data_IF_236759728594
#
_entry.id   IF_236759728594
#
_cell.length_a   1.000
_cell.length_b   1.000
_cell.length_c   1.000
_cell.angle_alpha   90.00
_cell.angle_beta   90.00
_cell.angle_gamma   90.00
#
_symmetry.space_group_name_H-M   'P 1'
#
loop_
_entity.id
_entity.type
_entity.pdbx_description
1 polymer ?
#
# COMPACT_ATOMS: atom_id res chain seq x y z
N UNK A 1 -23.74 0.22 -14.64
CA UNK A 1 -23.46 0.16 -13.32
C UNK A 1 -22.52 0.66 -12.68
N UNK A 2 -22.65 0.31 -11.11
CA UNK A 2 -21.34 0.61 -10.32
C UNK A 2 -21.03 -0.67 -9.50
N UNK A 3 -19.91 -0.47 -8.93
CA UNK A 3 -19.40 -1.52 -7.89
C UNK A 3 -19.63 -1.12 -6.96
N UNK A 4 -20.13 -1.90 -6.28
CA UNK A 4 -20.95 -0.98 -4.63
C UNK A 4 -19.78 -1.27 -3.73
N UNK A 5 -18.91 -1.61 -3.82
CA UNK A 5 -17.86 -1.91 -3.07
C UNK A 5 -16.84 -0.70 -2.86
N UNK A 6 -16.54 -0.08 -4.31
CA UNK A 6 -15.65 0.69 -4.37
C UNK A 6 -16.12 2.44 -4.98
N UNK A 7 -17.27 2.31 -5.42
CA UNK A 7 -18.66 3.34 -5.78
C UNK A 7 -17.77 3.84 -7.25
N UNK A 8 -17.28 3.15 -7.88
CA UNK A 8 -16.71 3.18 -9.51
C UNK A 8 -17.66 2.61 -10.12
N UNK A 9 -17.45 3.14 -11.15
CA UNK A 9 -17.98 2.26 -12.19
C UNK A 9 -17.97 0.63 -12.25
N UNK A 10 -18.46 -0.10 -12.40
CA UNK A 10 -18.13 -1.39 -12.34
C UNK A 10 -17.84 -2.63 -13.64
N UNK A 11 -16.63 -2.82 -12.80
CA UNK A 11 -15.34 -3.46 -14.29
C UNK A 11 -15.85 -4.74 -14.22
N UNK A 12 -14.91 -5.79 -14.96
CA UNK A 12 -15.23 -7.22 -15.22
C UNK A 12 -15.70 -8.11 -14.29
N UNK A 13 -14.04 -7.70 -13.19
CA UNK A 13 -14.05 -8.43 -11.93
C UNK A 13 -14.67 -7.94 -10.72
N UNK A 14 -15.46 -7.38 -10.82
CA UNK A 14 -16.62 -6.73 -9.85
C UNK A 14 -17.41 -7.70 -9.43
N UNK A 15 -17.71 -8.26 -8.58
CA UNK A 15 -18.58 -8.86 -7.96
C UNK A 15 -20.04 -8.67 -7.94
N UNK A 16 -19.87 -7.29 -7.32
CA UNK A 16 -21.20 -6.65 -6.59
C UNK A 16 -21.33 -5.96 -7.50
N UNK A 17 -22.50 -5.04 -8.18
CA UNK A 17 -23.01 -4.25 -8.92
C UNK A 17 -24.15 -3.64 -8.65
N UNK A 18 -24.50 -2.62 -8.90
CA UNK A 18 -25.94 -2.39 -8.52
C UNK A 18 -26.30 -0.99 -10.00
N UNK A 19 -26.75 -0.84 -10.08
CA UNK A 19 -27.70 0.15 -11.38
C UNK A 19 -27.89 1.39 -11.00
N UNK A 20 -27.35 2.49 -11.31
CA UNK A 20 -28.14 3.42 -10.39
C UNK A 20 -28.27 4.43 -11.77
N UNK A 21 -29.44 5.51 -11.89
CA UNK A 21 -29.83 6.41 -12.97
C UNK A 21 -28.73 7.85 -12.66
N UNK A 22 -28.15 8.09 -13.31
CA UNK A 22 -27.41 9.02 -13.79
C UNK A 22 -28.21 10.49 -14.60
N UNK A 23 -27.62 11.73 -14.08
CA UNK A 23 -28.48 12.93 -14.85
C UNK A 23 -27.49 13.12 -15.89
N UNK A 24 -28.24 13.54 -17.15
CA UNK A 24 -28.15 13.16 -18.30
C UNK A 24 -26.22 14.14 -18.62
N UNK A 25 -26.34 15.11 -17.58
CA UNK A 25 -24.48 15.98 -17.93
C UNK A 25 -24.04 15.02 -16.78
N UNK A 26 -24.23 14.20 -15.89
CA UNK A 26 -23.28 13.69 -14.93
C UNK A 26 -21.88 13.23 -15.50
N UNK A 27 -20.63 13.31 -14.97
CA UNK A 27 -19.50 12.66 -15.47
C UNK A 27 -19.66 10.93 -15.32
N UNK A 28 -19.06 10.25 -15.32
CA UNK A 28 -18.58 8.84 -15.41
C UNK A 28 -17.87 8.85 -15.12
N UNK A 29 -18.07 8.09 -13.50
CA UNK A 29 -17.28 7.38 -12.36
C UNK A 29 -15.51 6.72 -13.69
N UNK A 30 -14.32 6.82 -13.39
CA UNK A 30 -13.41 5.78 -13.52
C UNK A 30 -14.11 4.21 -13.69
N UNK A 31 -13.54 3.32 -14.32
CA UNK A 31 -14.16 1.91 -14.45
C UNK A 31 -13.06 1.53 -13.10
N UNK A 32 -13.86 0.81 -11.98
CA UNK A 32 -13.42 0.23 -10.96
C UNK A 32 -11.81 -1.03 -11.57
N UNK A 33 -10.98 -0.05 -10.61
CA UNK A 33 -9.77 -0.87 -11.03
C UNK A 33 -8.89 -1.71 -9.57
N UNK A 34 -9.82 -1.64 -8.36
CA UNK A 34 -9.77 -2.48 -7.45
C UNK A 34 -10.47 -3.78 -7.57
N UNK A 35 -11.24 -4.41 -8.27
CA UNK A 35 -11.44 -5.98 -8.34
C UNK A 35 -10.30 -6.09 -9.15
N UNK A 36 -9.48 -7.17 -8.63
CA UNK A 36 -8.67 -7.93 -10.08
C UNK A 36 -8.65 -9.55 -9.95
N UNK A 37 -8.46 -10.13 -11.26
CA UNK A 37 -8.39 -11.45 -11.01
C UNK A 37 -7.26 -12.34 -9.97
N UNK A 38 -7.15 -12.94 -9.41
CA UNK A 38 -6.05 -13.19 -8.71
C UNK A 38 -5.98 -14.93 -8.31
N UNK A 39 -4.84 -15.51 -8.71
CA UNK A 39 -4.64 -16.57 -8.26
C UNK A 39 -4.10 -17.33 -6.83
N UNK A 40 -5.00 -17.93 -6.52
CA UNK A 40 -4.20 -18.16 -4.70
C UNK A 40 -4.40 -19.92 -5.05
N UNK A 41 -3.65 -20.56 -3.87
CA UNK A 41 -3.40 -21.67 -3.32
C UNK A 41 -5.04 -22.12 -2.54
N UNK A 42 -5.96 -23.65 -2.51
CA UNK A 42 -6.70 -24.03 -2.27
C UNK A 42 -7.06 -23.85 -0.89
N UNK A 43 -6.30 -23.15 -0.16
CA UNK A 43 -6.02 -22.75 1.12
C UNK A 43 -6.60 -21.13 1.10
N UNK A 44 -6.46 -20.11 0.33
CA UNK A 44 -6.33 -18.59 -0.06
C UNK A 44 -5.35 -18.52 0.72
N UNK A 45 -3.85 -18.79 1.63
CA UNK A 45 -3.08 -17.63 1.85
C UNK A 45 -1.81 -17.17 0.95
N UNK A 46 -1.77 -18.04 -0.14
CA UNK A 46 -0.43 -17.50 -0.87
C UNK A 46 -1.18 -17.10 -2.13
N UNK A 47 -0.84 -16.38 -2.57
CA UNK A 47 -0.95 -16.03 -4.40
C UNK A 47 0.35 -16.84 -5.10
N UNK A 48 -0.32 -17.56 -6.28
CA UNK A 48 0.15 -18.13 -7.69
C UNK A 48 0.29 -17.46 -8.89
N UNK A 49 1.15 -18.05 -9.07
CA UNK A 49 0.92 -17.84 -10.91
C UNK A 49 1.15 -19.23 -11.57
N UNK A 50 0.86 -18.64 -13.10
CA UNK A 50 0.71 -20.01 -13.63
C UNK A 50 2.19 -20.43 -14.00
N UNK A 51 3.29 -19.67 -13.92
CA UNK A 51 4.68 -19.69 -13.67
C UNK A 51 5.65 -20.89 -12.58
N UNK A 52 4.70 -20.92 -12.00
CA UNK A 52 4.98 -21.60 -10.65
C UNK A 52 4.48 -22.76 -9.61
N UNK A 53 3.06 -22.54 -10.58
CA UNK A 53 2.08 -23.68 -9.89
C UNK A 53 1.16 -24.59 -11.05
N UNK A 54 0.53 -25.70 -10.55
CA UNK A 54 -0.03 -26.07 -11.81
C UNK A 54 -1.61 -26.12 -11.59
N UNK A 55 -2.30 -26.29 -12.57
CA UNK A 55 -3.39 -25.45 -12.64
C UNK A 55 -4.75 -26.20 -11.67
N UNK A 56 -4.16 -27.57 -11.11
CA UNK A 56 -4.96 -28.42 -10.06
C UNK A 56 -4.74 -27.32 -8.71
N UNK A 57 -3.46 -26.54 -8.43
CA UNK A 57 -2.93 -25.61 -7.17
C UNK A 57 -3.90 -24.49 -7.52
N UNK A 58 -4.08 -23.87 -8.17
CA UNK A 58 -4.78 -22.95 -8.49
C UNK A 58 -6.34 -22.42 -8.55
N UNK A 59 -6.62 -21.62 -7.18
CA UNK A 59 -7.70 -20.98 -7.30
C UNK A 59 -8.36 -19.69 -8.04
N UNK A 60 -8.76 -19.73 -9.17
CA UNK A 60 -9.00 -18.14 -9.47
C UNK A 60 -9.95 -17.40 -8.48
N UNK A 61 -10.32 -16.63 -8.67
CA UNK A 61 -11.08 -15.43 -7.40
C UNK A 61 -10.85 -13.98 -7.39
N UNK A 62 -11.93 -13.46 -8.08
CA UNK A 62 -11.67 -11.85 -7.86
C UNK A 62 -11.63 -10.97 -6.09
N UNK A 63 -11.05 -10.09 -6.63
CA UNK A 63 -10.61 -9.92 -4.73
C UNK A 63 -10.33 -8.34 -5.38
N UNK A 64 -10.80 -7.37 -3.98
CA UNK A 64 -11.12 -6.40 -3.68
C UNK A 64 -9.31 -6.17 -3.44
N UNK A 65 -8.98 -5.31 -4.00
CA UNK A 65 -7.64 -4.93 -3.90
C UNK A 65 -7.25 -2.96 -3.76
N UNK A 66 -7.37 -2.85 -2.56
CA UNK A 66 -7.84 -1.01 -2.00
C UNK A 66 -6.20 -1.17 -1.91
N UNK A 67 -5.50 0.40 -2.81
CA UNK A 67 -4.38 0.43 -2.46
C UNK A 67 -3.32 0.83 -0.93
N UNK A 68 -2.39 0.57 -0.85
CA UNK A 68 -1.75 0.29 0.50
C UNK A 68 -1.97 1.68 1.52
N UNK A 69 -2.39 2.75 0.89
CA UNK A 69 -2.71 3.89 1.61
C UNK A 69 -4.20 3.91 1.84
N UNK A 70 -5.40 3.53 0.92
CA UNK A 70 -6.64 3.37 1.24
C UNK A 70 -6.97 2.55 2.13
N UNK A 71 -5.77 1.11 2.01
CA UNK A 71 -6.18 0.39 2.81
C UNK A 71 -6.30 0.19 4.44
N UNK A 72 -5.17 0.52 4.73
CA UNK A 72 -5.17 1.15 6.56
C UNK A 72 -6.71 1.62 6.92
N UNK A 73 -7.03 2.60 5.88
CA UNK A 73 -8.50 2.97 6.63
C UNK A 73 -9.75 2.75 6.17
N UNK A 74 -9.70 1.53 5.41
CA UNK A 74 -10.54 0.66 4.94
C UNK A 74 -11.12 -0.58 5.84
N UNK A 75 -9.47 -0.83 6.13
CA UNK A 75 -9.55 -1.75 7.30
C UNK A 75 -10.46 -1.55 8.61
N UNK A 76 -10.19 -0.17 9.00
CA UNK A 76 -10.56 0.20 10.08
C UNK A 76 -12.27 0.54 10.25
N UNK A 77 -13.17 0.44 9.57
CA UNK A 77 -14.20 0.69 8.79
C UNK A 77 -14.85 -0.81 8.72
N UNK A 78 -14.14 -1.57 7.83
CA UNK A 78 -14.40 -2.72 7.12
C UNK A 78 -13.26 -4.13 8.13
N UNK A 79 -14.09 -4.56 9.13
CA UNK A 79 -13.35 -5.57 9.84
C UNK A 79 -13.25 -6.99 9.19
N UNK A 80 -14.12 -7.43 8.44
CA UNK A 80 -14.33 -8.23 7.90
C UNK A 80 -13.47 -8.08 6.66
N UNK A 81 -12.61 -6.75 6.17
CA UNK A 81 -11.89 -6.68 4.60
C UNK A 81 -10.61 -7.76 4.93
N UNK A 82 -10.19 -8.48 4.19
CA UNK A 82 -8.76 -9.43 3.63
C UNK A 82 -8.03 -8.68 2.83
N UNK A 83 -6.45 -8.72 3.39
CA UNK A 83 -5.84 -8.64 2.60
C UNK A 83 -5.77 -9.34 1.65
N UNK A 84 -4.78 -8.83 0.56
CA UNK A 84 -4.82 -9.71 -0.92
C UNK A 84 -3.20 -10.48 -0.11
N UNK A 85 -3.56 -12.12 -0.41
CA UNK A 85 -2.18 -12.89 0.67
C UNK A 85 -0.93 -12.59 -0.24
N UNK A 86 0.28 -13.00 0.61
CA UNK A 86 1.30 -12.68 -0.28
C UNK A 86 1.67 -13.80 -1.35
N UNK A 87 2.62 -13.56 -2.21
CA UNK A 87 3.04 -14.59 -2.93
C UNK A 87 3.51 -15.79 -2.33
N UNK A 88 3.38 -17.04 -2.92
CA UNK A 88 4.45 -18.18 -2.56
C UNK A 88 5.99 -17.43 -3.34
N UNK A 89 6.80 -18.36 -2.41
CA UNK A 89 8.19 -17.94 -2.44
C UNK A 89 8.87 -18.58 -3.80
N UNK A 90 9.23 -17.86 -4.87
CA UNK A 90 9.62 -18.37 -6.04
C UNK A 90 8.12 -18.00 -7.37
N UNK A 91 6.68 -17.30 -6.36
CA UNK A 91 5.98 -17.38 -7.20
C UNK A 91 5.97 -15.93 -8.28
N UNK A 92 6.10 -15.06 -7.54
CA UNK A 92 5.84 -13.21 -7.67
C UNK A 92 7.20 -12.96 -8.37
N UNK A 93 6.49 -12.09 -9.35
CA UNK A 93 7.56 -11.01 -9.79
C UNK A 93 7.59 -9.42 -8.64
N UNK A 94 8.37 -9.15 -8.67
CA UNK A 94 8.74 -7.89 -7.06
C UNK A 94 7.75 -6.61 -7.76
N UNK A 95 7.10 -6.89 -9.65
CA UNK A 95 6.71 -5.80 -9.60
C UNK A 95 5.30 -5.50 -9.40
N UNK A 96 4.17 -6.87 -8.93
CA UNK A 96 2.76 -6.71 -9.00
C UNK A 96 2.32 -6.57 -7.73
N UNK A 97 3.09 -6.32 -6.45
CA UNK A 97 2.32 -6.01 -5.42
C UNK A 97 2.69 -4.98 -4.37
N UNK A 98 2.18 -4.29 -4.67
CA UNK A 98 2.73 -2.93 -3.38
C UNK A 98 2.70 -3.39 -1.82
N UNK A 99 2.90 -3.91 -1.41
CA UNK A 99 3.12 -4.29 0.14
C UNK A 99 3.33 -3.40 0.98
N UNK A 100 4.05 -2.22 0.80
CA UNK A 100 4.18 -1.47 1.68
C UNK A 100 4.09 0.21 1.00
N UNK A 101 4.15 0.71 1.63
CA UNK A 101 3.84 2.84 1.23
C UNK A 101 3.89 3.26 2.25
N UNK A 102 4.76 4.93 1.66
CA UNK A 102 4.89 5.68 2.57
C UNK A 102 3.64 6.74 2.49
N UNK A 103 3.03 6.85 3.85
CA UNK A 103 1.73 7.85 4.16
C UNK A 103 2.43 8.88 4.20
N UNK A 104 3.64 9.75 4.77
CA UNK A 104 4.06 10.54 5.02
C UNK A 104 5.87 11.01 5.31
N UNK A 105 6.83 11.55 4.79
CA UNK A 105 6.15 12.67 3.59
C UNK A 105 5.54 12.02 2.72
N UNK A 106 5.23 12.74 1.53
CA UNK A 106 4.68 12.24 0.13
C UNK A 106 5.67 12.71 -0.24
N UNK A 107 6.07 11.79 -1.77
CA UNK A 107 6.69 11.39 -3.18
C UNK A 107 7.10 12.89 -3.81
N UNK A 108 7.99 13.62 -3.29
CA UNK A 108 8.76 14.47 -3.97
C UNK A 108 8.13 15.94 -3.12
N UNK A 109 7.27 16.09 -2.39
CA UNK A 109 7.13 16.64 -1.35
C UNK A 109 8.33 17.85 -0.40
N UNK A 110 7.79 19.06 -0.32
CA UNK A 110 8.59 20.07 0.49
C UNK A 110 7.69 20.47 1.80
N UNK A 111 8.60 19.48 3.04
CA UNK A 111 7.86 19.83 4.50
C UNK A 111 8.63 21.68 5.20
N UNK A 112 7.72 21.76 6.18
CA UNK A 112 7.66 22.93 6.49
C UNK A 112 8.54 22.15 8.10
N UNK A 113 9.89 22.45 8.51
CA UNK A 113 10.17 21.65 10.05
C UNK A 113 10.17 23.00 10.25
N UNK A 114 9.96 23.01 11.64
CA UNK A 114 10.14 24.39 12.38
C UNK A 114 11.46 23.95 13.14
N UNK A 115 12.21 25.47 13.32
CA UNK A 115 13.27 25.35 14.27
C UNK A 115 13.45 25.85 15.83
N UNK A 116 13.75 24.61 16.09
CA UNK A 116 13.95 25.05 17.51
C UNK A 116 14.83 26.47 18.00
N UNK A 117 15.01 27.05 19.60
CA UNK A 117 15.40 27.82 19.99
C UNK A 117 16.53 27.95 19.62
N UNK A 118 17.27 26.61 19.61
CA UNK A 118 18.46 26.18 19.14
C UNK A 118 19.04 26.28 17.50
N UNK A 119 18.24 26.78 17.71
CA UNK A 119 18.72 26.99 15.56
C UNK A 119 18.55 25.10 15.24
N UNK A 120 18.32 24.17 15.58
CA UNK A 120 18.31 22.74 15.12
C UNK A 120 16.68 22.77 14.26
N UNK A 121 16.75 21.30 13.66
CA UNK A 121 14.78 21.34 13.15
C UNK A 121 14.80 20.41 14.44
N UNK A 122 13.38 20.73 14.42
CA UNK A 122 12.34 19.66 15.09
C UNK A 122 12.67 18.12 14.62
N UNK A 123 11.66 17.11 15.50
CA UNK A 123 11.48 16.32 15.26
C UNK A 123 10.54 16.24 14.13
N UNK A 124 10.34 15.19 13.17
CA UNK A 124 9.35 15.00 12.29
C UNK A 124 9.06 13.05 12.44
N UNK A 125 8.06 13.28 12.36
CA UNK A 125 6.99 11.47 12.57
C UNK A 125 6.98 11.29 10.94
N UNK A 126 8.18 10.39 10.68
CA UNK A 126 7.75 9.90 9.21
C UNK A 126 6.65 8.38 9.36
N UNK A 127 5.62 8.21 8.53
CA UNK A 127 4.72 7.20 8.80
C UNK A 127 4.59 6.38 7.55
N UNK A 128 4.52 4.65 7.67
CA UNK A 128 4.15 4.35 6.30
C UNK A 128 2.83 2.98 6.91
N UNK A 129 2.87 2.32 5.91
CA UNK A 129 1.67 1.42 6.21
C UNK A 129 2.29 0.18 5.33
N UNK A 130 1.73 -1.27 6.07
CA UNK A 130 2.19 -2.60 5.33
C UNK A 130 1.22 -3.48 5.08
N UNK A 131 0.79 -4.20 3.79
CA UNK A 131 -0.58 -4.85 4.14
C UNK A 131 -0.63 -6.16 5.23
N UNK A 132 0.92 -6.43 5.04
CA UNK A 132 0.59 -7.94 6.37
C UNK A 132 0.77 -7.08 7.95
N UNK A 133 -0.02 -7.60 8.65
CA UNK A 133 -0.68 -6.95 9.79
C UNK A 133 0.71 -7.12 10.97
N UNK A 134 1.73 -7.96 11.13
CA UNK A 134 3.10 -8.35 11.32
C UNK A 134 4.20 -8.09 10.45
N UNK A 135 3.99 -7.29 9.58
CA UNK A 135 5.43 -6.80 8.93
C UNK A 135 6.33 -6.08 9.72
N UNK A 136 7.63 -6.19 9.44
CA UNK A 136 8.81 -5.46 10.81
C UNK A 136 9.13 -4.36 9.04
N UNK A 137 9.18 -3.81 9.41
CA UNK A 137 9.65 -2.49 8.90
C UNK A 137 10.77 -1.70 8.82
N UNK A 138 12.39 -1.90 8.36
CA UNK A 138 13.33 -1.26 8.95
C UNK A 138 13.55 0.27 8.19
N UNK A 139 14.12 1.54 8.71
CA UNK A 139 14.19 2.53 8.67
C UNK A 139 15.15 2.68 8.08
N UNK A 140 15.51 3.97 7.17
CA UNK A 140 16.61 4.68 6.77
C UNK A 140 16.38 5.75 6.24
N UNK A 141 17.01 7.00 6.62
CA UNK A 141 16.91 8.09 6.51
C UNK A 141 18.56 8.26 5.92
N UNK A 142 18.71 8.62 4.84
CA UNK A 142 19.90 9.49 3.91
C UNK A 142 21.25 8.58 4.71
N UNK A 143 21.09 7.12 4.36
CA UNK A 143 21.89 5.86 4.82
C UNK A 143 21.87 5.68 6.45
N UNK A 144 21.39 6.65 6.70
CA UNK A 144 21.40 6.54 8.72
C UNK A 144 20.47 5.41 8.76
N UNK A 145 20.80 4.46 9.58
CA UNK A 145 19.63 3.39 10.37
C UNK A 145 19.18 4.29 11.31
N UNK A 146 17.32 4.34 11.58
CA UNK A 146 16.75 4.86 12.31
C UNK A 146 15.72 3.86 13.18
N UNK A 147 15.91 2.66 12.67
CA UNK A 147 15.26 1.58 13.66
C UNK A 147 13.94 0.77 12.77
N UNK A 148 13.57 0.04 13.68
CA UNK A 148 12.39 -0.52 13.01
C UNK A 148 11.20 -0.44 13.63
N UNK A 149 10.46 -1.25 12.93
CA UNK A 149 8.92 -1.07 13.58
C UNK A 149 8.39 -2.21 12.93
N UNK A 150 6.69 -2.44 13.99
CA UNK A 150 6.36 -2.94 13.88
C UNK A 150 4.60 -3.17 14.14
N UNK A 151 3.81 -3.43 13.32
CA UNK A 151 2.58 -2.62 13.47
C UNK A 151 1.66 -1.82 13.48
N UNK A 152 2.57 -0.53 14.09
CA UNK A 152 2.66 0.72 14.14
C UNK A 152 3.41 1.30 13.49
N UNK A 153 3.60 1.35 12.05
CA UNK A 153 4.80 1.81 11.21
C UNK A 153 4.79 4.09 11.21
N UNK A 154 5.63 3.73 12.63
CA UNK A 154 6.13 5.62 12.70
C UNK A 154 7.26 5.95 13.34
N UNK A 155 8.12 6.08 12.64
CA UNK A 155 9.39 6.79 13.60
C UNK A 155 9.61 8.14 13.26
N UNK A 156 10.26 8.58 14.28
CA UNK A 156 10.48 9.76 14.81
C UNK A 156 12.32 10.09 14.42
N UNK A 157 12.40 10.98 13.57
CA UNK A 157 13.75 11.47 12.95
C UNK A 157 13.78 12.88 13.25
N UNK A 158 15.13 13.29 12.85
CA UNK A 158 15.48 15.01 12.53
C UNK A 158 15.79 15.00 11.68
N UNK A 159 15.05 15.15 9.95
CA UNK A 159 15.97 15.16 8.79
C UNK A 159 16.71 16.73 8.02
N UNK A 160 17.48 16.48 7.65
CA UNK A 160 17.91 17.17 6.87
C UNK A 160 17.90 18.55 5.82
N UNK A 161 18.38 19.90 6.33
CA UNK A 161 17.94 20.68 5.30
C UNK A 161 18.22 20.14 4.02
N UNK A 162 17.42 20.67 2.83
CA UNK A 162 16.82 20.30 1.62
C UNK A 162 16.80 18.96 1.39
N UNK A 163 17.62 18.47 0.30
CA UNK A 163 16.88 16.47 -0.37
C UNK A 163 17.19 15.72 0.69
N UNK A 164 15.93 14.85 1.28
CA UNK A 164 16.05 13.74 2.13
C UNK A 164 15.33 12.92 1.46
N UNK A 165 16.27 11.29 1.29
CA UNK A 165 16.06 9.85 1.14
C UNK A 165 15.73 9.46 1.98
N UNK A 166 14.70 8.93 2.19
CA UNK A 166 13.58 7.70 2.56
C UNK A 166 13.95 6.26 2.25
N UNK A 167 14.31 5.03 3.04
CA UNK A 167 14.38 4.49 2.18
C UNK A 167 13.85 3.08 3.51
N UNK A 168 13.00 2.43 3.14
CA UNK A 168 12.07 0.99 3.63
C UNK A 168 12.65 -0.06 3.41
N UNK A 169 12.60 -1.24 4.09
CA UNK A 169 12.94 -2.09 3.70
C UNK A 169 11.74 -3.39 4.62
N UNK A 170 11.16 -4.64 4.55
CA UNK A 170 10.88 -5.11 5.17
C UNK A 170 11.34 -6.32 5.30
N UNK A 171 11.28 -7.47 6.26
CA UNK A 171 11.86 -8.54 6.36
C UNK A 171 12.09 -9.44 5.16
N UNK A 172 10.80 -9.78 4.77
CA UNK A 172 11.15 -10.12 3.29
C UNK A 172 12.22 -9.78 1.99
N UNK A 173 12.59 -8.58 2.26
CA UNK A 173 13.58 -7.62 0.86
C UNK A 173 12.60 -7.13 0.59
N UNK A 174 11.84 -6.29 -0.14
CA UNK A 174 10.82 -5.95 -0.38
C UNK A 174 11.22 -4.15 -0.25
N UNK A 175 11.31 -3.23 -0.86
CA UNK A 175 12.03 -1.74 -0.73
C UNK A 175 10.78 -0.89 -0.89
N UNK A 176 11.04 0.29 -0.76
CA UNK A 176 10.31 1.32 -0.97
C UNK A 176 11.15 2.67 -0.51
N UNK A 177 11.51 3.22 -1.60
CA UNK A 177 12.17 4.44 -1.70
C UNK A 177 11.65 5.98 -2.07
N UNK A 178 11.71 6.84 -1.30
CA UNK A 178 11.31 8.20 -1.15
C UNK A 178 12.28 9.43 -1.27
N UNK A 179 12.02 10.11 -1.89
CA UNK A 179 12.88 11.26 -1.76
C UNK A 179 11.75 12.97 -1.60
N UNK A 180 12.29 13.53 -1.27
CA UNK A 180 11.42 14.75 -0.10
C UNK A 180 12.09 15.87 0.61
N UNK A 181 11.87 17.00 0.26
CA UNK A 181 12.71 17.99 0.97
C UNK A 181 12.55 19.09 1.93
N UNK A 182 12.89 19.71 2.79
CA UNK A 182 13.03 20.14 3.83
C UNK A 182 13.65 21.47 3.89
N UNK A 183 12.48 22.59 3.96
CA UNK A 183 12.69 23.77 4.23
C UNK A 183 13.37 24.71 5.69
#
# INVERSE_FOLDING_TARGET
SICTTSGMRSGDYCDKKSTISLPKNAKKAPVCAYHQRVYLNQEETEQLSLNCATLDEIKEKNWFIAPPLAEKYYKMRHPNYRSLPPFRQGCGTESQTRLMDIIYPKKESTINVPKGFSGEYEHVILEATHRLPAAVIHWHLNEEYLGSTEVIHQVKCIPKSGENTLHLIDQEGNSKVLVFRVK
#
